data_IF_682933052497
#
_entry.id   IF_682933052497
#
_cell.length_a   1.000
_cell.length_b   1.000
_cell.length_c   1.000
_cell.angle_alpha   90.00
_cell.angle_beta   90.00
_cell.angle_gamma   90.00
#
_symmetry.space_group_name_H-M   'P 1'
#
loop_
_entity.id
_entity.type
_entity.pdbx_description
1 polymer ?
#
# COMPACT_ATOMS: atom_id res chain seq x y z
N UNK A 1 71.67 5.45 17.43
CA UNK A 1 71.44 4.23 17.92
C UNK A 1 70.12 3.32 17.45
N UNK A 2 69.41 3.50 18.57
CA UNK A 2 68.08 2.89 18.48
C UNK A 2 67.08 3.46 17.77
N UNK A 3 67.33 4.99 17.40
CA UNK A 3 66.24 5.40 16.53
C UNK A 3 66.67 5.11 14.76
N UNK A 4 67.87 4.80 14.94
CA UNK A 4 68.12 4.39 13.39
C UNK A 4 68.18 3.07 13.18
N UNK A 5 67.99 1.88 14.09
CA UNK A 5 67.71 0.85 13.82
C UNK A 5 66.40 0.42 13.63
N UNK A 6 65.22 1.32 14.17
CA UNK A 6 63.62 1.68 14.10
C UNK A 6 63.20 2.31 12.40
N UNK A 7 64.51 3.37 11.62
CA UNK A 7 64.59 3.48 10.30
C UNK A 7 64.52 3.01 9.86
N UNK A 8 65.57 2.09 10.13
CA UNK A 8 66.00 1.09 8.84
C UNK A 8 64.92 -0.09 8.71
N UNK A 9 64.11 -0.56 9.73
CA UNK A 9 63.03 -1.40 10.16
C UNK A 9 61.97 -1.03 9.26
N UNK A 10 61.33 0.09 9.54
CA UNK A 10 60.53 0.81 8.80
C UNK A 10 61.02 0.84 6.79
N UNK A 11 61.99 1.37 6.80
CA UNK A 11 62.35 1.03 5.06
C UNK A 11 62.14 -0.22 4.25
N UNK A 12 63.06 -0.85 5.08
CA UNK A 12 63.22 -2.44 4.75
C UNK A 12 61.46 -2.92 5.01
N UNK A 13 60.47 -2.38 5.43
CA UNK A 13 59.45 -3.08 5.55
C UNK A 13 58.54 -1.99 4.25
N UNK A 14 59.04 -0.93 4.31
CA UNK A 14 57.99 -0.03 3.36
C UNK A 14 59.06 -0.71 1.79
N UNK A 15 59.57 -0.93 1.54
CA UNK A 15 60.42 -2.02 0.65
C UNK A 15 59.61 -3.03 0.05
N UNK A 16 58.95 -3.71 0.86
CA UNK A 16 58.17 -4.73 0.58
C UNK A 16 57.16 -4.90 0.44
N UNK A 17 56.12 -3.54 1.09
CA UNK A 17 54.72 -3.10 0.36
C UNK A 17 54.93 -2.54 -1.01
N UNK A 18 56.03 -1.76 -0.90
CA UNK A 18 56.34 -1.26 -2.49
C UNK A 18 56.11 -2.07 -3.71
N UNK A 19 56.40 -3.17 -3.62
CA UNK A 19 56.25 -4.49 -4.49
C UNK A 19 54.74 -4.51 -4.97
N UNK A 20 54.24 -4.45 -4.17
CA UNK A 20 52.23 -4.34 -4.93
C UNK A 20 51.30 -3.15 -4.63
N UNK A 21 51.49 -2.90 -6.16
CA UNK A 21 49.91 -2.54 -6.58
C UNK A 21 49.83 -1.27 -6.15
N UNK A 22 49.03 -0.39 -7.45
CA UNK A 22 48.97 1.28 -8.09
C UNK A 22 47.63 1.54 -7.70
N UNK A 23 47.36 3.01 -7.93
CA UNK A 23 47.49 4.27 -7.80
C UNK A 23 46.38 5.31 -8.22
N UNK A 24 46.22 6.63 -7.01
CA UNK A 24 45.25 7.42 -7.40
C UNK A 24 45.66 8.61 -8.26
N UNK A 25 44.75 9.20 -8.85
CA UNK A 25 45.46 10.56 -9.35
C UNK A 25 44.96 12.00 -9.41
N UNK A 26 44.93 12.94 -9.37
CA UNK A 26 44.49 14.35 -9.41
C UNK A 26 44.94 15.36 -10.14
N UNK A 27 44.50 16.02 -11.06
CA UNK A 27 45.20 16.71 -12.47
C UNK A 27 43.78 18.12 -12.12
N UNK A 28 44.48 19.26 -11.74
CA UNK A 28 43.95 20.66 -11.48
C UNK A 28 44.87 21.12 -13.07
N UNK A 29 43.49 21.98 -14.13
CA UNK A 29 44.00 22.63 -15.35
C UNK A 29 43.17 24.02 -14.95
N UNK A 30 44.25 24.90 -15.64
CA UNK A 30 42.72 26.25 -15.62
C UNK A 30 43.15 26.76 -17.10
N UNK A 31 42.30 26.61 -17.86
CA UNK A 31 42.45 27.37 -19.04
C UNK A 31 41.83 26.63 -20.44
N UNK A 32 41.43 27.68 -21.12
CA UNK A 32 40.91 27.11 -22.62
C UNK A 32 41.35 26.05 -23.72
N UNK A 33 40.63 25.18 -23.94
CA UNK A 33 41.32 24.38 -24.74
C UNK A 33 42.35 24.13 -25.93
N UNK A 34 43.40 24.16 -26.30
CA UNK A 34 44.56 23.65 -27.34
C UNK A 34 45.30 22.41 -27.10
N UNK A 35 45.64 22.24 -28.05
CA UNK A 35 46.83 20.82 -27.77
C UNK A 35 48.10 20.96 -28.36
N UNK A 36 48.78 21.31 -27.03
CA UNK A 36 50.65 20.62 -27.68
C UNK A 36 51.23 20.68 -26.07
N UNK A 37 52.39 19.59 -25.99
CA UNK A 37 53.48 19.22 -26.39
C UNK A 37 54.32 19.92 -24.78
N UNK A 38 54.49 19.26 -23.82
CA UNK A 38 54.75 19.73 -22.48
C UNK A 38 57.05 19.43 -22.11
N UNK A 39 57.67 20.02 -22.99
CA UNK A 39 58.91 19.92 -22.78
C UNK A 39 59.96 21.51 -23.01
N UNK A 40 59.75 22.44 -23.05
CA UNK A 40 60.55 23.25 -23.39
C UNK A 40 59.95 24.45 -22.47
N UNK A 41 59.46 24.45 -21.38
CA UNK A 41 59.81 25.48 -20.17
C UNK A 41 59.94 25.55 -18.99
N UNK A 42 61.51 24.96 -19.11
CA UNK A 42 61.92 24.11 -17.69
C UNK A 42 63.55 25.19 -17.39
N UNK A 43 63.92 25.88 -18.51
CA UNK A 43 65.23 26.66 -18.07
C UNK A 43 64.89 28.40 -17.76
N UNK A 44 64.29 28.68 -16.85
CA UNK A 44 64.29 30.10 -17.03
C UNK A 44 63.92 30.95 -15.90
N UNK A 45 64.14 30.21 -14.68
CA UNK A 45 63.97 30.80 -13.13
C UNK A 45 64.64 30.20 -12.28
N UNK A 46 66.08 30.55 -12.41
CA UNK A 46 66.99 30.77 -11.94
C UNK A 46 67.91 32.08 -11.06
N UNK A 47 67.21 32.80 -11.20
CA UNK A 47 68.06 34.36 -10.96
C UNK A 47 66.68 35.67 -9.93
N UNK A 48 67.35 35.79 -9.12
CA UNK A 48 66.93 36.66 -7.83
C UNK A 48 66.05 36.74 -6.84
N UNK A 49 66.66 36.19 -5.68
CA UNK A 49 66.38 36.54 -4.34
C UNK A 49 66.74 38.06 -3.57
N UNK A 50 65.53 38.91 -2.94
CA UNK A 50 65.73 40.21 -2.73
C UNK A 50 64.94 40.40 -1.55
N UNK A 51 64.57 40.20 -0.53
CA UNK A 51 63.83 41.36 0.34
C UNK A 51 62.56 41.47 0.34
N UNK A 52 61.90 40.97 1.65
CA UNK A 52 60.81 40.79 2.62
C UNK A 52 60.07 42.15 2.47
N UNK A 53 59.37 42.42 1.65
CA UNK A 53 57.87 43.19 1.54
C UNK A 53 56.92 42.34 0.70
N UNK A 54 57.09 41.20 0.58
CA UNK A 54 56.45 40.69 -0.34
C UNK A 54 55.83 39.04 -0.47
N UNK A 55 55.47 38.52 1.19
CA UNK A 55 54.46 37.56 1.38
C UNK A 55 53.19 37.73 0.75
N UNK A 56 52.52 38.70 1.43
CA UNK A 56 51.12 38.57 0.16
C UNK A 56 50.95 38.82 -1.03
N UNK A 57 51.99 39.35 -1.96
CA UNK A 57 51.96 39.65 -3.30
C UNK A 57 52.92 38.17 -3.94
N UNK A 58 53.53 37.34 -3.03
CA UNK A 58 54.01 36.38 -3.41
C UNK A 58 52.90 34.96 -3.34
N UNK A 59 51.94 35.29 -2.43
CA UNK A 59 50.65 33.84 -2.33
C UNK A 59 50.32 34.57 -3.59
N UNK A 60 49.48 36.16 -3.56
CA UNK A 60 48.72 36.69 -4.75
C UNK A 60 49.59 36.11 -6.55
N UNK A 61 51.09 36.13 -6.04
CA UNK A 61 51.96 35.38 -7.54
C UNK A 61 51.68 34.16 -7.71
N UNK A 62 51.58 33.14 -6.96
CA UNK A 62 51.97 31.71 -6.93
C UNK A 62 50.60 31.46 -7.26
N UNK A 63 48.82 31.93 -6.80
CA UNK A 63 47.69 32.09 -7.55
C UNK A 63 48.19 32.32 -9.42
N UNK A 64 48.66 33.23 -8.88
CA UNK A 64 48.90 33.90 -10.60
C UNK A 64 50.57 33.39 -11.17
N UNK A 65 50.56 32.11 -10.97
CA UNK A 65 52.10 31.89 -11.58
C UNK A 65 51.81 30.19 -11.53
N UNK A 66 50.70 29.36 -11.52
CA UNK A 66 50.23 27.95 -11.83
C UNK A 66 49.21 27.52 -12.75
N UNK A 67 49.63 27.30 -14.12
CA UNK A 67 48.49 27.04 -14.87
C UNK A 67 48.12 25.44 -14.62
N UNK A 68 49.07 24.80 -13.99
CA UNK A 68 48.34 23.77 -14.18
C UNK A 68 49.25 22.35 -12.94
N UNK A 69 48.47 21.45 -12.36
CA UNK A 69 48.97 21.67 -11.27
C UNK A 69 48.24 19.74 -11.00
N UNK A 70 49.49 18.90 -10.40
CA UNK A 70 48.85 17.59 -10.15
C UNK A 70 49.42 16.90 -9.37
N UNK A 71 48.46 16.34 -8.38
CA UNK A 71 48.99 15.33 -7.04
C UNK A 71 48.83 13.59 -6.95
N UNK A 72 49.22 13.26 -7.22
CA UNK A 72 49.28 11.60 -6.85
C UNK A 72 49.22 11.27 -5.47
N UNK A 73 47.95 11.15 -4.80
CA UNK A 73 48.08 10.13 -3.18
C UNK A 73 48.47 8.75 -3.91
N UNK A 74 49.23 8.31 -2.77
CA UNK A 74 49.34 7.14 -2.76
C UNK A 74 48.40 6.34 -1.25
N UNK A 75 48.75 5.30 -0.77
CA UNK A 75 48.05 4.50 -0.50
C UNK A 75 48.55 4.64 1.23
N UNK A 76 48.04 5.01 2.92
CA UNK A 76 48.50 5.45 4.08
C UNK A 76 48.75 6.68 4.23
N UNK A 77 49.69 7.21 5.14
CA UNK A 77 49.95 8.63 5.51
C UNK A 77 50.62 9.47 4.22
N UNK A 78 49.73 10.23 4.08
CA UNK A 78 50.08 10.95 3.33
C UNK A 78 50.26 12.61 3.73
N UNK A 79 52.01 12.97 4.35
CA UNK A 79 52.37 14.65 5.20
C UNK A 79 52.76 15.22 4.05
N UNK A 80 51.73 16.81 3.77
CA UNK A 80 51.83 17.90 2.94
C UNK A 80 52.31 18.69 3.69
N UNK A 81 53.83 18.83 3.51
CA UNK A 81 54.49 20.06 4.49
C UNK A 81 54.54 20.91 3.28
N UNK A 82 54.97 22.89 3.80
CA UNK A 82 55.37 23.67 2.91
C UNK A 82 54.73 25.39 3.58
N UNK A 83 55.56 26.46 3.17
CA UNK A 83 55.12 27.50 3.65
C UNK A 83 53.47 27.55 3.98
N UNK A 84 53.00 27.91 5.09
CA UNK A 84 51.65 27.91 5.45
C UNK A 84 50.90 29.24 4.45
N UNK A 85 50.29 28.47 4.20
CA UNK A 85 48.89 29.12 3.61
C UNK A 85 48.50 29.14 1.98
N UNK A 86 49.59 29.00 1.51
CA UNK A 86 49.06 28.23 -0.53
C UNK A 86 48.97 27.28 -0.95
N UNK A 87 49.84 26.66 -0.63
CA UNK A 87 49.66 25.08 -1.06
C UNK A 87 48.76 23.95 -0.37
N UNK A 88 48.69 23.55 0.68
CA UNK A 88 47.95 22.89 1.40
C UNK A 88 46.47 23.68 1.31
N UNK A 89 46.04 24.82 1.38
CA UNK A 89 44.72 25.59 1.20
C UNK A 89 44.31 24.87 -0.11
N UNK A 90 45.07 25.55 -1.34
CA UNK A 90 44.40 25.18 -2.57
C UNK A 90 44.06 23.27 -2.83
N UNK A 91 44.72 22.58 -2.51
CA UNK A 91 44.86 21.12 -2.21
C UNK A 91 43.55 20.66 -1.70
N UNK A 92 42.91 21.35 -0.48
CA UNK A 92 42.07 20.96 0.39
C UNK A 92 40.71 22.04 -0.10
N UNK A 93 40.83 22.70 -0.74
CA UNK A 93 39.67 23.59 -1.66
C UNK A 93 39.26 22.73 -2.89
N UNK A 94 40.29 22.17 -3.02
CA UNK A 94 40.13 21.42 -4.68
C UNK A 94 39.50 20.14 -4.16
N UNK A 95 39.95 19.29 -3.30
CA UNK A 95 39.08 18.41 -2.62
C UNK A 95 37.57 19.09 -2.16
N UNK A 96 37.64 19.78 -1.41
CA UNK A 96 36.01 20.40 -1.05
C UNK A 96 35.05 19.94 -2.44
N UNK A 97 35.91 21.03 -3.59
CA UNK A 97 35.34 20.91 -4.36
C UNK A 97 35.04 20.26 -5.36
N UNK A 98 36.18 19.01 -5.65
CA UNK A 98 35.58 17.60 -6.50
C UNK A 98 34.80 16.79 -5.31
N UNK A 99 34.23 16.89 -4.10
CA UNK A 99 33.27 16.32 -3.22
C UNK A 99 31.73 17.20 -3.45
N UNK A 100 31.55 18.37 -3.97
CA UNK A 100 30.48 18.83 -4.24
C UNK A 100 30.50 20.24 -3.27
N UNK A 101 31.54 20.74 -2.39
CA UNK A 101 31.21 21.46 -1.48
C UNK A 101 31.15 23.01 -2.46
N UNK A 102 31.08 24.37 -1.32
CA UNK A 102 30.77 25.22 -1.91
C UNK A 102 32.05 26.18 -2.97
N UNK A 103 31.54 26.51 -3.91
CA UNK A 103 32.52 26.91 -4.81
C UNK A 103 31.99 28.90 -4.98
N UNK A 104 33.65 29.23 -4.23
CA UNK A 104 34.01 30.82 -4.15
C UNK A 104 34.38 31.05 -5.91
N UNK A 105 33.77 32.17 -6.06
CA UNK A 105 34.45 33.06 -7.38
C UNK A 105 35.86 33.45 -7.54
N UNK A 106 36.09 33.45 -5.86
CA UNK A 106 37.14 33.66 -5.72
C UNK A 106 38.45 33.21 -5.90
N UNK A 107 38.13 31.70 -5.98
CA UNK A 107 38.97 30.57 -6.32
C UNK A 107 39.73 30.27 -7.71
N UNK A 108 38.73 31.49 -8.30
CA UNK A 108 38.79 31.84 -9.96
C UNK A 108 39.88 32.54 -10.09
N UNK A 109 41.39 32.55 -10.39
CA UNK A 109 42.42 33.72 -10.88
C UNK A 109 42.42 34.40 -11.29
N UNK A 110 42.87 35.74 -10.96
CA UNK A 110 42.80 37.16 -11.99
C UNK A 110 42.85 36.72 -13.54
N UNK A 111 41.93 37.18 -14.39
CA UNK A 111 42.56 37.01 -15.82
C UNK A 111 41.67 35.83 -16.33
N UNK A 112 41.25 34.78 -15.50
CA UNK A 112 40.72 33.53 -16.37
C UNK A 112 39.47 33.47 -16.35
N UNK A 113 38.81 32.92 -17.04
CA UNK A 113 37.22 32.60 -17.04
C UNK A 113 36.49 31.56 -16.15
N UNK A 114 37.30 30.64 -16.00
CA UNK A 114 36.94 29.42 -15.41
C UNK A 114 37.91 28.77 -14.58
N UNK A 115 37.65 27.95 -13.31
CA UNK A 115 38.14 26.54 -12.79
C UNK A 115 38.17 25.67 -12.92
N UNK A 116 38.95 24.84 -13.38
CA UNK A 116 38.46 23.02 -13.59
C UNK A 116 39.26 22.20 -12.47
N UNK A 117 38.64 21.59 -11.71
CA UNK A 117 38.99 20.41 -10.94
C UNK A 117 38.62 19.29 -11.35
N UNK A 118 39.69 18.17 -11.50
CA UNK A 118 39.20 16.60 -11.47
C UNK A 118 40.27 16.20 -10.87
N UNK A 119 39.41 14.69 -10.50
CA UNK A 119 39.96 13.89 -9.83
C UNK A 119 39.79 12.41 -10.24
N UNK A 120 40.22 11.24 -9.99
CA UNK A 120 39.72 9.86 -10.14
C UNK A 120 40.19 9.15 -9.04
N UNK A 121 39.17 9.12 -8.91
CA UNK A 121 38.97 7.72 -7.46
C UNK A 121 38.94 6.28 -8.34
N UNK A 122 39.35 5.33 -7.53
CA UNK A 122 39.18 3.86 -7.56
C UNK A 122 38.50 3.59 -6.20
N UNK A 123 37.06 3.07 -6.84
CA UNK A 123 36.47 2.27 -5.83
C UNK A 123 36.47 1.02 -4.93
N UNK A 124 36.97 1.04 -3.59
CA UNK A 124 36.39 -0.48 -3.59
C UNK A 124 34.63 -0.67 -3.61
N UNK A 125 34.58 -2.65 -3.90
CA UNK A 125 33.73 -3.44 -3.67
C UNK A 125 32.37 -2.53 -3.19
N UNK A 126 32.33 -2.23 -1.82
CA UNK A 126 31.44 -1.87 -1.27
C UNK A 126 30.79 -0.05 -1.44
N UNK A 127 32.03 0.83 -1.31
CA UNK A 127 31.60 2.03 -1.82
C UNK A 127 31.05 1.74 -3.50
N UNK A 128 31.33 0.93 -4.56
CA UNK A 128 30.58 0.91 -5.62
C UNK A 128 29.17 0.23 -5.10
N UNK A 129 29.09 -0.25 -4.40
CA UNK A 129 27.45 -0.99 -4.19
C UNK A 129 27.01 0.56 -3.60
N UNK A 130 27.21 0.85 -2.98
CA UNK A 130 26.41 1.84 -1.67
C UNK A 130 26.13 3.05 -3.14
N UNK A 131 26.84 3.75 -3.42
CA UNK A 131 26.85 4.87 -5.05
C UNK A 131 26.07 4.08 -6.09
N UNK A 132 25.68 2.55 -6.07
CA UNK A 132 24.83 2.10 -7.53
C UNK A 132 23.47 1.91 -6.28
N UNK A 133 23.28 1.94 -5.58
CA UNK A 133 22.05 2.24 -4.31
C UNK A 133 21.26 3.66 -4.41
N UNK A 134 22.24 4.36 -4.76
CA UNK A 134 21.58 5.60 -4.97
C UNK A 134 20.59 5.47 -5.99
N UNK A 135 20.42 4.69 -6.79
CA UNK A 135 19.20 4.87 -7.68
C UNK A 135 19.20 5.90 -8.66
N UNK A 136 20.72 6.36 -9.06
CA UNK A 136 20.81 7.08 -10.00
C UNK A 136 20.20 6.98 -11.64
N UNK A 137 19.42 7.41 -12.38
CA UNK A 137 18.87 7.34 -13.63
C UNK A 137 20.05 6.60 -14.78
N UNK A 138 21.36 7.13 -14.68
CA UNK A 138 22.45 6.94 -14.68
C UNK A 138 23.80 6.03 -14.43
N UNK A 139 23.98 5.30 -15.24
CA UNK A 139 25.20 4.29 -14.89
C UNK A 139 26.38 5.27 -14.90
N UNK A 140 26.84 5.65 -14.02
CA UNK A 140 28.32 6.58 -13.43
C UNK A 140 29.35 5.70 -12.62
N UNK A 141 29.69 4.71 -12.94
CA UNK A 141 30.42 3.51 -11.91
C UNK A 141 31.44 2.23 -13.07
N UNK A 142 32.31 2.48 -13.77
CA UNK A 142 32.54 1.83 -14.55
C UNK A 142 33.09 -0.01 -13.83
N UNK A 143 32.88 -0.72 -14.87
CA UNK A 143 32.50 -2.35 -14.46
C UNK A 143 34.12 -2.49 -13.57
N UNK A 144 35.38 -1.20 -14.37
CA UNK A 144 36.78 -1.61 -13.37
C UNK A 144 36.43 -0.35 -12.11
N UNK A 145 35.21 -0.03 -11.42
CA UNK A 145 35.37 0.51 -10.13
C UNK A 145 36.33 1.86 -10.48
N UNK A 146 36.54 2.78 -11.69
CA UNK A 146 37.06 4.12 -11.94
C UNK A 146 36.21 4.92 -11.87
N UNK A 147 36.71 6.16 -10.88
CA UNK A 147 35.42 7.12 -10.93
C UNK A 147 35.94 8.75 -11.34
N UNK A 148 35.89 9.18 -12.36
CA UNK A 148 36.57 10.35 -12.75
C UNK A 148 35.69 11.15 -12.59
N UNK A 149 35.93 12.37 -11.75
CA UNK A 149 34.79 13.76 -11.33
C UNK A 149 35.73 14.56 -12.27
N UNK A 150 34.96 15.37 -12.73
CA UNK A 150 35.17 16.97 -12.97
C UNK A 150 34.16 17.90 -12.81
N UNK A 151 34.72 18.60 -12.10
CA UNK A 151 33.84 20.11 -11.34
C UNK A 151 34.15 21.40 -12.47
N UNK A 152 33.51 21.90 -13.15
CA UNK A 152 33.70 23.49 -13.48
C UNK A 152 33.53 24.38 -13.17
N UNK A 153 33.97 25.66 -12.69
CA UNK A 153 32.96 26.77 -12.10
C UNK A 153 33.84 28.26 -12.75
N UNK A 154 32.48 28.86 -13.06
CA UNK A 154 32.95 29.72 -14.36
C UNK A 154 32.90 31.35 -13.60
N UNK A 155 33.44 32.16 -13.37
CA UNK A 155 32.99 33.34 -13.05
C UNK A 155 31.61 34.29 -12.91
N UNK A 156 31.48 33.84 -13.41
CA UNK A 156 29.70 33.86 -13.74
C UNK A 156 29.03 33.55 -12.84
N UNK A 157 29.30 32.34 -12.23
CA UNK A 157 28.57 31.17 -10.91
C UNK A 157 27.81 30.14 -11.33
N UNK A 158 28.21 30.28 -12.77
CA UNK A 158 27.89 28.40 -13.21
C UNK A 158 28.74 27.61 -12.72
N UNK A 159 28.03 26.78 -12.22
CA UNK A 159 28.66 25.34 -11.76
C UNK A 159 28.25 24.18 -12.53
N UNK A 160 29.42 23.68 -13.36
CA UNK A 160 28.91 22.21 -14.13
C UNK A 160 30.05 20.74 -13.71
N UNK A 161 29.11 19.72 -12.80
CA UNK A 161 29.61 18.49 -12.69
C UNK A 161 29.32 17.93 -13.42
N UNK A 162 30.56 17.30 -13.93
CA UNK A 162 31.11 15.22 -14.65
C UNK A 162 31.36 14.46 -13.87
N UNK A 163 30.75 12.87 -14.29
CA UNK A 163 30.96 11.80 -13.34
C UNK A 163 31.22 10.86 -15.01
N UNK A 164 32.47 10.29 -15.30
CA UNK A 164 32.31 9.47 -16.30
C UNK A 164 32.04 10.47 -17.83
N UNK A 165 32.24 11.71 -17.80
CA UNK A 165 31.76 12.12 -19.12
C UNK A 165 30.65 12.46 -19.12
N UNK A 166 29.68 11.96 -18.26
CA UNK A 166 28.07 12.13 -17.71
C UNK A 166 27.58 13.41 -16.86
N UNK A 167 26.96 14.57 -17.48
CA UNK A 167 27.16 15.70 -16.77
C UNK A 167 25.97 15.14 -15.78
N UNK A 168 25.86 15.95 -14.01
CA UNK A 168 25.80 15.42 -13.00
C UNK A 168 24.91 16.76 -12.14
N UNK A 169 23.42 16.78 -11.56
CA UNK A 169 23.43 17.63 -11.03
C UNK A 169 24.69 17.85 -9.40
N UNK A 170 24.84 19.29 -8.84
CA UNK A 170 25.62 19.31 -7.60
C UNK A 170 25.29 18.17 -6.23
N UNK A 171 23.87 18.63 -6.04
CA UNK A 171 23.59 17.52 -4.84
C UNK A 171 23.26 16.20 -5.17
N UNK A 172 24.11 15.66 -5.87
CA UNK A 172 24.11 14.21 -6.72
C UNK A 172 25.83 14.00 -6.37
N UNK A 173 26.13 15.23 -6.89
CA UNK A 173 27.76 14.83 -6.74
C UNK A 173 27.93 15.37 -5.00
N UNK A 174 27.30 15.72 -4.43
CA UNK A 174 27.24 15.75 -2.73
C UNK A 174 26.96 14.61 -2.29
N UNK A 175 26.09 14.06 -2.43
CA UNK A 175 25.98 12.19 -2.12
C UNK A 175 26.56 11.58 -2.31
N UNK A 176 27.39 11.15 -3.33
CA UNK A 176 28.29 10.70 -3.86
C UNK A 176 29.86 11.10 -2.93
N UNK A 177 30.43 12.38 -3.30
CA UNK A 177 31.23 12.70 -2.19
C UNK A 177 31.22 12.28 -0.59
N UNK A 178 29.79 11.95 -0.15
CA UNK A 178 29.74 12.08 1.41
C UNK A 178 30.74 9.90 1.38
N UNK A 179 30.84 9.54 0.33
CA UNK A 179 31.24 8.25 0.28
C UNK A 179 32.93 8.20 -0.62
N UNK A 180 33.31 8.76 -0.76
CA UNK A 180 34.93 9.09 -1.57
C UNK A 180 35.60 9.56 -0.45
N UNK A 181 35.67 10.55 0.31
CA UNK A 181 36.70 11.29 1.51
C UNK A 181 35.59 11.62 2.56
N UNK A 182 36.34 11.37 3.68
CA UNK A 182 35.71 12.26 4.91
C UNK A 182 37.04 13.49 5.09
N UNK A 183 36.37 14.69 5.37
CA UNK A 183 36.93 16.10 5.60
C UNK A 183 37.04 16.38 6.64
N UNK A 184 38.14 16.53 7.45
CA UNK A 184 38.12 17.11 8.63
C UNK A 184 38.57 18.28 8.57
N UNK A 185 38.11 19.36 8.87
CA UNK A 185 38.35 20.75 8.83
C UNK A 185 37.02 21.67 9.59
N UNK A 186 37.14 22.70 9.58
CA UNK A 186 36.19 23.94 10.46
C UNK A 186 34.82 24.64 9.75
N UNK A 187 34.41 23.57 8.60
CA UNK A 187 33.45 23.98 7.44
C UNK A 187 32.44 22.48 6.88
N UNK A 188 33.38 21.44 7.27
CA UNK A 188 33.47 20.51 6.23
C UNK A 188 32.37 19.44 7.05
N UNK A 189 31.24 18.16 6.13
CA UNK A 189 30.42 17.58 6.56
C UNK A 189 31.12 16.12 7.65
N UNK A 190 30.73 16.29 8.49
CA UNK A 190 31.69 15.47 9.65
C UNK A 190 30.34 14.15 9.69
N UNK A 191 30.47 13.54 9.22
CA UNK A 191 29.83 12.02 9.83
C UNK A 191 29.75 11.80 11.13
N UNK A 192 30.63 12.42 11.73
CA UNK A 192 30.83 11.94 13.11
C UNK A 192 29.99 12.98 13.97
N UNK A 193 29.31 14.18 13.23
CA UNK A 193 28.03 15.24 13.85
C UNK A 193 27.20 15.11 12.90
N UNK A 194 26.65 14.20 12.56
CA UNK A 194 25.28 13.59 12.14
C UNK A 194 24.66 12.62 12.85
N UNK A 195 23.59 13.20 13.48
CA UNK A 195 22.62 12.14 14.58
C UNK A 195 22.40 11.26 13.72
N UNK A 196 21.86 10.76 12.49
CA UNK A 196 21.18 10.15 12.00
C UNK A 196 22.21 8.64 11.85
N UNK A 197 23.77 9.13 11.76
CA UNK A 197 24.63 7.82 11.47
C UNK A 197 25.17 7.25 13.41
N UNK A 198 24.65 8.07 14.23
CA UNK A 198 25.19 7.48 16.10
C UNK A 198 24.95 6.23 16.29
N UNK A 199 23.70 6.05 15.81
CA UNK A 199 22.99 4.53 16.35
C UNK A 199 23.36 3.67 15.47
N UNK A 200 24.31 4.01 14.10
CA UNK A 200 24.73 2.67 13.51
C UNK A 200 26.41 3.00 13.58
N UNK A 201 27.06 3.67 14.58
CA UNK A 201 28.39 3.51 14.76
C UNK A 201 29.08 3.00 16.50
N UNK A 202 27.15 3.08 17.17
CA UNK A 202 27.25 2.28 18.42
C UNK A 202 27.12 0.95 18.15
N UNK A 203 26.26 0.77 17.16
CA UNK A 203 25.55 -0.18 16.62
C UNK A 203 26.73 -1.34 16.22
N UNK A 204 27.74 -0.90 15.61
CA UNK A 204 28.66 -1.57 14.86
C UNK A 204 30.10 -1.47 15.93
N UNK A 205 29.83 -0.87 17.13
CA UNK A 205 30.81 -1.02 18.35
C UNK A 205 30.58 -2.55 19.11
N UNK A 206 29.55 -2.34 18.84
CA UNK A 206 28.83 -3.86 19.91
C UNK A 206 28.83 -5.15 19.09
N UNK A 207 29.38 -4.81 17.93
CA UNK A 207 29.86 -6.42 17.01
C UNK A 207 28.19 -7.38 16.67
N UNK A 208 28.57 -8.06 16.40
CA UNK A 208 27.04 -9.22 15.51
C UNK A 208 26.56 -9.44 16.66
N UNK A 209 26.46 -8.93 17.91
CA UNK A 209 25.39 -9.50 19.07
C UNK A 209 24.32 -8.40 19.07
N UNK A 210 24.89 -7.00 18.60
CA UNK A 210 24.19 -6.08 18.56
C UNK A 210 23.07 -6.05 17.33
N UNK A 211 23.89 -6.20 16.24
CA UNK A 211 22.93 -6.10 15.05
C UNK A 211 22.02 -7.44 14.90
N UNK A 212 22.19 -8.40 15.37
CA UNK A 212 21.53 -9.44 15.01
C UNK A 212 20.20 -9.02 16.31
N UNK A 213 20.20 -8.46 17.37
CA UNK A 213 18.93 -8.07 18.35
C UNK A 213 18.64 -6.68 16.79
N UNK A 214 19.34 -5.62 16.68
CA UNK A 214 18.83 -4.86 15.86
C UNK A 214 17.55 -5.26 14.20
N UNK A 215 18.28 -6.82 13.86
CA UNK A 215 17.55 -6.97 12.76
C UNK A 215 16.27 -7.92 13.17
N UNK A 216 16.35 -8.68 14.17
CA UNK A 216 14.89 -9.31 15.08
C UNK A 216 14.04 -8.42 14.78
N UNK A 217 14.47 -7.07 15.76
CA UNK A 217 13.45 -6.06 16.13
C UNK A 217 12.77 -5.13 14.70
N UNK A 218 14.14 -5.37 14.04
CA UNK A 218 13.16 -4.82 12.60
C UNK A 218 11.87 -5.91 12.12
N UNK A 219 12.55 -7.24 11.84
CA UNK A 219 11.68 -8.12 11.54
C UNK A 219 10.13 -8.21 11.69
N UNK A 220 10.01 -8.13 13.16
CA UNK A 220 9.29 -8.25 14.14
C UNK A 220 8.43 -6.72 14.58
N UNK A 221 8.66 -6.01 14.07
CA UNK A 221 8.53 -4.59 14.15
C UNK A 221 7.47 -4.11 12.42
N UNK A 222 8.02 -5.29 11.53
CA UNK A 222 7.57 -4.90 10.42
C UNK A 222 6.60 -5.90 10.25
N UNK A 223 6.41 -7.29 10.90
CA UNK A 223 5.33 -7.87 10.71
C UNK A 223 4.49 -7.00 12.00
N UNK A 224 4.53 -6.55 13.08
CA UNK A 224 3.72 -6.11 13.42
C UNK A 224 2.60 -4.92 12.75
N UNK A 225 3.39 -4.51 12.53
CA UNK A 225 2.91 -3.00 11.72
C UNK A 225 1.86 -3.53 10.63
N UNK A 226 2.52 -4.75 9.82
CA UNK A 226 1.22 -5.24 8.52
C UNK A 226 0.01 -5.61 9.18
N UNK A 227 0.40 -6.71 10.77
CA UNK A 227 -0.33 -7.19 11.39
C UNK A 227 -1.53 -6.20 11.44
N UNK A 228 -1.42 -5.25 12.16
CA UNK A 228 -2.19 -4.24 13.19
C UNK A 228 -2.71 -3.67 12.01
N UNK A 229 -2.25 -2.85 10.51
CA UNK A 229 -2.79 -2.38 9.96
C UNK A 229 -4.07 -3.08 9.22
N UNK A 230 -3.92 -4.50 9.18
CA UNK A 230 -4.94 -5.50 9.01
C UNK A 230 -5.72 -5.48 9.97
N UNK A 231 -5.73 -5.45 10.96
CA UNK A 231 -6.67 -5.36 12.21
C UNK A 231 -7.41 -3.82 12.44
N UNK A 232 -6.36 -3.04 12.29
CA UNK A 232 -6.95 -1.67 12.02
C UNK A 232 -8.33 -1.63 10.93
N UNK A 233 -7.94 -2.24 9.90
CA UNK A 233 -9.05 -2.16 8.88
C UNK A 233 -10.36 -3.07 9.05
N UNK A 234 -10.00 -4.38 9.43
CA UNK A 234 -10.75 -5.33 9.70
C UNK A 234 -11.86 -4.96 11.20
N UNK A 235 -11.40 -4.07 11.95
CA UNK A 235 -12.00 -3.47 13.06
C UNK A 235 -12.82 -2.32 12.58
N UNK A 236 -12.56 -1.13 11.33
CA UNK A 236 -13.58 -0.58 10.95
C UNK A 236 -14.77 -0.88 10.10
N UNK A 237 -14.02 -1.87 9.62
CA UNK A 237 -15.05 -3.28 8.66
C UNK A 237 -16.31 -3.66 9.19
N UNK A 238 -15.60 -4.22 10.54
CA UNK A 238 -16.40 -4.71 11.41
C UNK A 238 -18.11 -3.50 12.43
N UNK A 239 -17.36 -2.16 12.31
CA UNK A 239 -18.23 -1.08 12.74
C UNK A 239 -19.47 -1.46 11.87
N UNK A 240 -19.34 -0.70 10.15
CA UNK A 240 -19.71 -0.69 9.31
C UNK A 240 -21.02 -2.43 8.81
N UNK A 241 -20.09 -3.49 9.45
CA UNK A 241 -20.82 -4.54 9.13
C UNK A 241 -21.90 -4.75 10.75
N UNK A 242 -21.33 -4.29 11.64
CA UNK A 242 -22.71 -4.43 12.37
C UNK A 242 -23.83 -3.50 12.38
N UNK A 243 -23.86 -2.32 11.78
CA UNK A 243 -25.27 -1.99 11.45
C UNK A 243 -26.03 -2.82 10.34
N UNK A 244 -24.96 -3.11 9.53
CA UNK A 244 -25.69 -4.21 8.32
C UNK A 244 -26.40 -5.77 8.99
N UNK A 245 -25.34 -6.14 9.96
CA UNK A 245 -25.97 -7.44 10.87
C UNK A 245 -27.84 -6.97 11.60
N UNK A 246 -27.67 -5.90 12.34
CA UNK A 246 -29.05 -5.41 12.89
C UNK A 246 -30.01 -5.43 11.58
N UNK A 247 -29.60 -4.90 10.71
CA UNK A 247 -30.64 -4.77 9.55
C UNK A 247 -31.21 -6.10 8.84
N UNK A 248 -29.62 -6.56 8.32
CA UNK A 248 -30.24 -8.34 8.06
C UNK A 248 -31.03 -9.03 8.81
N UNK A 249 -30.87 -8.98 10.42
CA UNK A 249 -31.48 -9.71 10.96
C UNK A 249 -32.83 -8.92 11.43
N UNK A 250 -33.09 -7.96 11.34
CA UNK A 250 -34.41 -7.67 11.28
C UNK A 250 -34.95 -7.92 9.79
N UNK A 251 -34.67 -7.90 8.94
CA UNK A 251 -35.19 -8.34 7.91
C UNK A 251 -35.47 -9.95 7.86
N UNK A 252 -34.68 -10.67 8.31
CA UNK A 252 -34.74 -12.18 8.45
C UNK A 252 -36.15 -12.15 9.15
N UNK A 253 -35.87 -12.07 10.26
CA UNK A 253 -37.14 -11.84 11.61
C UNK A 253 -38.69 -11.58 10.73
N UNK A 254 -38.67 -10.59 9.83
CA UNK A 254 -39.79 -9.87 9.70
C UNK A 254 -40.27 -10.92 8.43
N UNK A 255 -39.60 -11.70 7.54
CA UNK A 255 -39.83 -12.95 6.67
C UNK A 255 -40.40 -14.04 7.58
N UNK A 256 -39.81 -14.30 8.24
CA UNK A 256 -39.24 -15.92 9.70
C UNK A 256 -40.53 -15.72 9.67
N UNK A 257 -41.17 -14.48 10.49
CA UNK A 257 -42.34 -14.18 11.55
C UNK A 257 -44.20 -14.43 10.20
N UNK A 258 -43.83 -13.96 9.15
CA UNK A 258 -44.87 -14.42 8.51
C UNK A 258 -45.07 -16.10 7.65
N UNK A 259 -44.01 -16.89 7.72
CA UNK A 259 -44.29 -17.80 7.79
C UNK A 259 -44.81 -18.15 6.32
N UNK A 260 -44.13 -17.94 4.81
CA UNK A 260 -44.63 -17.96 3.76
C UNK A 260 -44.41 -19.52 3.33
N UNK A 261 -45.77 -20.07 2.96
CA UNK A 261 -45.85 -20.69 1.82
C UNK A 261 -45.95 -20.69 -0.07
N UNK A 262 -45.21 -21.79 -0.55
CA UNK A 262 -45.24 -21.58 -1.87
C UNK A 262 -46.26 -21.73 -2.43
N UNK A 263 -46.61 -20.58 -3.29
CA UNK A 263 -48.39 -20.46 -4.24
C UNK A 263 -49.27 -20.12 -3.19
N UNK A 264 -49.23 -19.97 -2.53
CA UNK A 264 -49.91 -19.34 -1.03
C UNK A 264 -51.33 -18.46 -1.39
N UNK A 265 -50.25 -17.48 -2.42
CA UNK A 265 -50.98 -16.11 -3.03
C UNK A 265 -51.80 -16.27 -4.07
N UNK A 266 -51.82 -17.54 -4.27
CA UNK A 266 -52.14 -18.02 -6.04
C UNK A 266 -53.69 -18.34 -5.29
N UNK A 267 -54.00 -19.71 -4.31
CA UNK A 267 -54.93 -20.26 -3.46
C UNK A 267 -55.66 -18.86 -3.02
N UNK A 268 -55.05 -18.14 -2.31
CA UNK A 268 -55.89 -17.27 -1.78
C UNK A 268 -56.57 -16.46 -2.41
N UNK A 269 -55.68 -15.80 -3.82
CA UNK A 269 -56.57 -14.87 -4.73
C UNK A 269 -57.66 -15.46 -5.43
N UNK A 270 -57.43 -17.30 -5.68
CA UNK A 270 -58.77 -17.61 -6.37
C UNK A 270 -60.26 -17.61 -5.28
N UNK A 271 -59.34 -17.98 -4.25
CA UNK A 271 -60.29 -17.84 -3.09
C UNK A 271 -61.22 -16.50 -2.98
N UNK A 272 -60.19 -15.48 -2.85
CA UNK A 272 -60.99 -14.25 -2.81
C UNK A 272 -61.84 -14.26 -3.73
N UNK A 273 -61.67 -13.95 -4.72
CA UNK A 273 -62.19 -13.65 -6.23
C UNK A 273 -63.53 -14.70 -6.24
N UNK A 274 -64.22 -15.67 -5.58
CA UNK A 274 -64.85 -16.73 -5.51
C UNK A 274 -66.16 -15.63 -4.53
N UNK A 275 -64.87 -15.53 -3.40
CA UNK A 275 -66.14 -15.07 -1.75
C UNK A 275 -66.46 -13.64 -2.24
N UNK A 276 -65.40 -12.59 -3.16
CA UNK A 276 -66.15 -11.29 -3.46
C UNK A 276 -67.31 -10.89 -4.33
N UNK A 277 -67.66 -12.20 -5.11
CA UNK A 277 -68.42 -12.42 -6.14
C UNK A 277 -69.35 -13.48 -5.78
N UNK A 278 -69.44 -13.53 -4.20
CA UNK A 278 -70.58 -15.08 -3.77
C UNK A 278 -71.80 -14.54 -4.23
N UNK A 279 -72.21 -13.42 -3.49
CA UNK A 279 -73.41 -13.13 -3.54
C UNK A 279 -74.22 -13.00 -4.98
N UNK A 280 -73.42 -12.50 -6.22
CA UNK A 280 -73.54 -12.61 -7.37
C UNK A 280 -73.91 -13.45 -8.04
N UNK A 281 -72.73 -15.07 -7.38
CA UNK A 281 -72.62 -15.95 -8.05
C UNK A 281 -74.30 -16.99 -7.37
N UNK A 282 -74.39 -16.96 -6.07
CA UNK A 282 -75.94 -17.43 -5.48
C UNK A 282 -76.92 -16.60 -6.10
N UNK A 283 -76.77 -15.39 -6.78
CA UNK A 283 -77.86 -15.06 -7.36
C UNK A 283 -78.49 -15.53 -8.80
N UNK A 284 -77.07 -15.85 -9.69
CA UNK A 284 -77.28 -16.25 -10.60
C UNK A 284 -77.38 -17.66 -10.61
N UNK A 285 -77.10 -18.68 -9.48
CA UNK A 285 -77.27 -20.02 -9.55
C UNK A 285 -78.43 -20.20 -9.23
N UNK A 286 -79.32 -19.46 -7.99
CA UNK A 286 -80.53 -19.18 -7.64
C UNK A 286 -81.79 -18.75 -9.27
N UNK A 287 -81.64 -18.12 -9.80
CA UNK A 287 -82.19 -17.66 -10.76
C UNK A 287 -82.27 -19.14 -12.25
N UNK A 288 -80.90 -19.75 -12.36
CA UNK A 288 -80.59 -20.92 -12.94
C UNK A 288 -81.62 -21.75 -12.35
N UNK A 289 -81.26 -22.13 -11.82
CA UNK A 289 -82.19 -22.96 -10.77
C UNK A 289 -83.66 -23.10 -11.15
N UNK A 290 -84.15 -21.74 -10.72
CA UNK A 290 -85.67 -21.41 -10.33
C UNK A 290 -86.01 -21.77 -12.46
N UNK A 291 -85.11 -20.61 -13.50
CA UNK A 291 -86.00 -21.11 -14.52
C UNK A 291 -85.89 -22.65 -14.99
N UNK A 292 -84.50 -23.37 -15.10
CA UNK A 292 -84.53 -24.80 -15.24
C UNK A 292 -85.14 -25.85 -14.18
N UNK A 293 -85.47 -25.98 -13.11
CA UNK A 293 -86.10 -27.31 -12.22
C UNK A 293 -87.08 -26.75 -12.02
N UNK A 294 -87.21 -25.65 -11.21
CA UNK A 294 -88.46 -25.27 -10.05
C UNK A 294 -89.67 -25.34 -10.80
N UNK A 295 -89.45 -24.10 -12.02
CA UNK A 295 -90.48 -23.06 -12.39
C UNK A 295 -91.61 -21.92 -11.94
N UNK A 296 -92.09 -21.24 -12.03
CA UNK A 296 -93.37 -20.78 -11.00
C UNK A 296 -94.49 -20.91 -12.00
N UNK A 297 -95.89 -20.52 -11.21
CA UNK A 297 -97.35 -20.63 -11.65
C UNK A 297 -97.59 -19.94 -12.95
N UNK A 298 -96.96 -19.01 -13.24
CA UNK A 298 -96.95 -18.92 -14.60
C UNK A 298 -96.38 -19.05 -15.48
N UNK A 299 -94.84 -19.58 -15.25
CA UNK A 299 -93.48 -19.97 -16.29
C UNK A 299 -93.35 -21.80 -15.58
N UNK A 300 -93.42 -22.44 -17.21
CA UNK A 300 -92.97 -23.72 -16.99
C UNK A 300 -91.75 -23.90 -16.48
N UNK A 301 -91.02 -24.68 -16.41
CA UNK A 301 -89.39 -25.32 -15.81
C UNK A 301 -88.89 -25.56 -17.01
N UNK A 302 -87.74 -25.56 -17.33
CA UNK A 302 -87.20 -26.11 -19.10
C UNK A 302 -87.34 -27.57 -18.56
N UNK A 303 -87.53 -28.08 -17.47
CA UNK A 303 -87.61 -29.64 -17.04
C UNK A 303 -88.70 -30.26 -17.72
N UNK A 304 -89.86 -29.57 -16.95
CA UNK A 304 -91.18 -29.70 -17.03
C UNK A 304 -92.01 -29.62 -18.40
N UNK A 305 -90.73 -28.60 -19.37
CA UNK A 305 -91.23 -28.07 -20.61
C UNK A 305 -90.73 -29.07 -21.50
N UNK A 306 -89.41 -30.07 -21.41
CA UNK A 306 -88.60 -31.28 -21.88
C UNK A 306 -89.89 -32.24 -21.33
N UNK A 307 -90.03 -32.32 -20.48
CA UNK A 307 -91.02 -33.97 -19.80
C UNK A 307 -92.27 -33.65 -20.78
N UNK A 308 -92.62 -32.49 -20.49
CA UNK A 308 -94.04 -32.20 -22.05
C UNK A 308 -94.38 -32.70 -23.31
N UNK A 309 -92.91 -32.05 -23.95
CA UNK A 309 -92.84 -32.25 -25.15
C UNK A 309 -92.07 -33.91 -25.43
N UNK A 310 -91.79 -34.47 -24.36
CA UNK A 310 -91.80 -35.88 -24.25
C UNK A 310 -92.50 -36.73 -24.32
N UNK A 311 -94.04 -36.31 -23.68
CA UNK A 311 -95.13 -37.06 -23.28
C UNK A 311 -95.62 -36.58 -25.09
N UNK A 312 -96.12 -35.49 -25.40
CA UNK A 312 -96.52 -35.30 -26.44
C UNK A 312 -95.83 -36.19 -27.50
N UNK A 313 -94.78 -36.28 -27.45
CA UNK A 313 -93.79 -37.02 -28.54
C UNK A 313 -94.74 -38.07 -28.34
N UNK A 314 -94.39 -38.67 -27.31
CA UNK A 314 -94.85 -40.13 -27.31
C UNK A 314 -96.24 -40.59 -27.97
N UNK A 315 -97.07 -39.65 -27.45
CA UNK A 315 -98.66 -40.13 -28.36
C UNK A 315 -98.76 -39.99 -29.83
N UNK A 316 -97.88 -39.76 -30.03
CA UNK A 316 -97.65 -39.70 -32.11
C UNK A 316 -96.33 -40.68 -32.35
N UNK A 317 -95.86 -41.34 -30.99
CA UNK A 317 -94.76 -42.41 -31.83
C UNK A 317 -95.08 -43.41 -32.23
N UNK A 318 -96.07 -43.88 -32.45
CA UNK A 318 -96.43 -45.29 -32.87
C UNK A 318 -96.58 -44.72 -34.67
N UNK A 319 -96.75 -43.39 -35.01
CA UNK A 319 -97.42 -43.13 -36.37
C UNK A 319 -96.24 -42.83 -36.98
N UNK A 320 -94.84 -43.03 -36.37
CA UNK A 320 -93.27 -42.71 -37.13
C UNK A 320 -91.93 -43.05 -36.55
N UNK A 321 -91.47 -44.20 -36.45
CA UNK A 321 -90.47 -44.69 -35.83
C UNK A 321 -88.90 -43.52 -35.83
N UNK A 322 -88.99 -42.53 -36.79
CA UNK A 322 -88.22 -41.50 -36.67
C UNK A 322 -88.74 -40.59 -35.40
N UNK A 323 -90.22 -40.50 -35.05
CA UNK A 323 -90.27 -39.37 -33.74
C UNK A 323 -90.03 -40.18 -32.48
N UNK A 324 -90.07 -41.67 -32.65
CA UNK A 324 -89.61 -41.88 -30.94
C UNK A 324 -88.13 -42.42 -30.91
N UNK A 325 -87.37 -42.25 -31.87
CA UNK A 325 -86.01 -41.91 -32.11
C UNK A 325 -85.82 -40.17 -31.66
N UNK A 326 -86.56 -39.55 -32.00
CA UNK A 326 -86.83 -38.31 -31.87
C UNK A 326 -86.90 -38.04 -30.18
N UNK A 327 -87.77 -38.94 -29.75
CA UNK A 327 -88.37 -39.10 -28.06
C UNK A 327 -86.82 -39.32 -27.83
N UNK A 328 -86.29 -40.18 -27.67
CA UNK A 328 -85.18 -40.73 -26.74
C UNK A 328 -84.35 -39.59 -26.59
N UNK A 329 -84.01 -39.28 -27.75
CA UNK A 329 -82.54 -37.91 -27.89
C UNK A 329 -83.17 -37.28 -26.65
N UNK A 330 -84.60 -36.83 -26.71
CA UNK A 330 -85.03 -35.74 -25.96
C UNK A 330 -84.71 -36.05 -24.55
N UNK A 331 -85.12 -37.36 -24.12
CA UNK A 331 -85.09 -37.87 -23.02
C UNK A 331 -83.59 -38.01 -22.07
N UNK A 332 -82.79 -37.99 -23.21
CA UNK A 332 -81.44 -38.42 -23.07
C UNK A 332 -80.75 -37.12 -22.62
N UNK A 333 -81.13 -35.97 -23.48
CA UNK A 333 -80.99 -34.70 -23.14
C UNK A 333 -81.55 -34.27 -21.87
N UNK A 334 -82.64 -34.67 -21.57
CA UNK A 334 -83.45 -34.33 -20.06
C UNK A 334 -82.61 -35.20 -19.16
N UNK A 335 -82.01 -35.82 -19.31
CA UNK A 335 -81.11 -37.06 -18.23
C UNK A 335 -80.12 -35.75 -18.04
N UNK A 336 -79.32 -35.41 -18.99
CA UNK A 336 -77.53 -34.21 -18.89
C UNK A 336 -78.12 -33.67 -18.44
N UNK A 337 -78.96 -32.81 -18.63
CA UNK A 337 -79.64 -31.67 -18.09
C UNK A 337 -79.73 -31.75 -16.89
N UNK A 338 -80.76 -32.44 -16.15
CA UNK A 338 -80.30 -33.02 -14.63
C UNK A 338 -79.90 -33.31 -13.96
N UNK A 339 -78.67 -33.44 -14.50
CA UNK A 339 -76.85 -33.91 -13.87
C UNK A 339 -76.49 -32.38 -13.44
N UNK A 340 -76.29 -31.06 -14.57
CA UNK A 340 -76.18 -29.90 -14.92
C UNK A 340 -77.14 -29.69 -13.79
N UNK A 341 -78.43 -29.18 -13.28
CA UNK A 341 -79.05 -28.74 -12.61
C UNK A 341 -78.40 -28.78 -10.98
N UNK A 342 -78.28 -30.24 -10.68
CA UNK A 342 -77.24 -30.98 -9.64
C UNK A 342 -76.67 -30.95 -9.69
N UNK A 343 -75.23 -30.19 -10.75
CA UNK A 343 -74.20 -29.29 -10.49
C UNK A 343 -74.35 -28.43 -9.97
N UNK A 344 -75.18 -27.37 -10.38
CA UNK A 344 -75.80 -25.87 -10.14
C UNK A 344 -75.81 -25.47 -8.50
N UNK A 345 -76.65 -26.84 -8.27
CA UNK A 345 -77.50 -26.89 -6.54
C UNK A 345 -76.61 -27.08 -5.81
N UNK A 346 -75.40 -28.11 -6.17
CA UNK A 346 -74.28 -28.17 -5.58
C UNK A 346 -73.29 -27.25 -4.71
N UNK A 347 -72.79 -26.96 -6.18
CA UNK A 347 -71.71 -25.56 -5.76
C UNK A 347 -72.65 -24.41 -5.20
N UNK A 348 -73.91 -24.10 -5.50
CA UNK A 348 -74.33 -23.23 -4.93
C UNK A 348 -74.55 -23.19 -3.44
N UNK A 349 -74.68 -24.27 -2.72
CA UNK A 349 -75.11 -24.86 -1.49
C UNK A 349 -73.15 -25.42 -0.94
N UNK A 350 -72.11 -25.05 -1.76
CA UNK A 350 -70.80 -24.94 -1.06
C UNK A 350 -70.40 -23.71 -1.20
N UNK A 351 -70.94 -22.84 -1.65
CA UNK A 351 -70.44 -20.99 -1.49
C UNK A 351 -71.12 -20.99 -0.25
N UNK A 352 -69.97 -20.68 0.73
CA UNK A 352 -70.13 -19.51 2.06
C UNK A 352 -69.94 -18.53 1.69
N UNK A 353 -70.83 -17.25 2.46
CA UNK A 353 -71.00 -16.24 2.75
C UNK A 353 -70.19 -15.96 3.98
N UNK A 354 -68.91 -16.10 3.89
CA UNK A 354 -68.50 -15.81 5.08
C UNK A 354 -67.28 -14.77 5.04
N UNK A 355 -68.24 -13.27 5.78
CA UNK A 355 -67.56 -12.19 5.77
C UNK A 355 -66.35 -12.07 6.32
N UNK A 356 -66.21 -13.11 7.64
CA UNK A 356 -64.87 -12.91 8.33
C UNK A 356 -63.57 -13.41 7.50
N UNK A 357 -63.95 -14.77 6.94
CA UNK A 357 -62.74 -15.22 6.20
C UNK A 357 -62.28 -14.45 5.19
N UNK A 358 -62.80 -13.86 4.01
CA UNK A 358 -62.71 -12.85 3.32
C UNK A 358 -61.56 -11.85 4.30
N UNK A 359 -62.02 -11.01 5.01
CA UNK A 359 -61.14 -10.25 5.53
C UNK A 359 -59.90 -11.00 5.71
N UNK A 360 -59.56 -12.14 6.40
CA UNK A 360 -58.67 -13.19 6.84
C UNK A 360 -57.75 -13.11 5.41
N UNK A 361 -58.66 -13.37 4.73
CA UNK A 361 -57.58 -13.70 3.26
C UNK A 361 -56.73 -12.07 2.71
N UNK A 362 -58.05 -10.98 2.45
CA UNK A 362 -57.47 -9.97 2.47
C UNK A 362 -56.31 -9.27 3.08
N UNK A 363 -56.75 -9.68 4.59
CA UNK A 363 -55.40 -9.19 5.26
C UNK A 363 -54.24 -10.39 4.91
N UNK A 364 -54.16 -11.50 4.80
CA UNK A 364 -53.07 -12.66 4.50
C UNK A 364 -52.50 -12.08 2.86
N UNK A 365 -53.24 -11.63 1.93
CA UNK A 365 -53.29 -11.39 0.55
C UNK A 365 -52.02 -10.00 0.72
N UNK A 366 -52.65 -8.52 1.76
CA UNK A 366 -51.89 -7.79 2.25
C UNK A 366 -50.62 -7.90 2.49
N UNK A 367 -50.19 -8.49 3.46
CA UNK A 367 -49.26 -8.98 3.94
C UNK A 367 -48.31 -9.54 2.60
N UNK A 368 -48.26 -10.56 2.21
CA UNK A 368 -48.16 -11.37 1.63
C UNK A 368 -47.40 -10.12 0.47
N UNK A 369 -48.40 -9.36 0.04
CA UNK A 369 -47.96 -8.48 -0.82
C UNK A 369 -47.13 -7.36 -0.76
N UNK A 370 -47.15 -6.60 0.69
CA UNK A 370 -46.58 -6.54 1.35
C UNK A 370 -45.01 -6.39 1.88
N UNK A 371 -44.66 -7.89 1.56
CA UNK A 371 -43.05 -8.40 1.49
C UNK A 371 -42.43 -8.45 0.09
N UNK A 372 -43.52 -8.54 -0.88
CA UNK A 372 -43.16 -8.07 -2.12
C UNK A 372 -42.94 -7.32 -2.89
N UNK A 373 -43.19 -6.16 -2.14
CA UNK A 373 -42.82 -4.74 -2.42
C UNK A 373 -41.62 -4.79 -1.99
N UNK A 374 -40.87 -5.52 -0.44
CA UNK A 374 -39.82 -5.34 0.09
C UNK A 374 -38.94 -6.03 -0.32
N UNK A 375 -39.15 -7.03 -0.91
CA UNK A 375 -38.29 -8.47 -0.80
C UNK A 375 -37.73 -9.09 -2.23
N UNK A 376 -38.75 -9.00 -2.90
CA UNK A 376 -38.59 -9.78 -4.40
C UNK A 376 -40.43 -9.70 -4.66
N UNK A 377 -40.30 -10.19 -6.39
CA UNK A 377 -41.48 -9.89 -6.94
C UNK A 377 -42.54 -10.94 -6.46
N UNK A 378 -41.90 -12.42 -6.38
CA UNK A 378 -42.28 -13.56 -6.57
C UNK A 378 -42.42 -13.89 -4.94
N UNK A 379 -43.29 -14.76 -4.17
CA UNK A 379 -42.76 -15.82 -2.91
C UNK A 379 -41.54 -16.60 -2.47
N UNK A 380 -40.74 -17.25 -4.45
CA UNK A 380 -39.71 -18.21 -4.16
C UNK A 380 -38.41 -16.89 -4.50
N UNK A 381 -38.36 -15.42 -4.88
CA UNK A 381 -37.79 -14.33 -5.02
C UNK A 381 -37.66 -14.10 -3.19
N UNK A 382 -38.18 -13.69 -2.46
CA UNK A 382 -38.42 -13.58 -1.17
C UNK A 382 -37.89 -13.93 -0.52
N UNK A 383 -38.18 -16.31 -0.83
CA UNK A 383 -37.00 -17.30 -0.09
C UNK A 383 -36.07 -17.34 -0.49
N UNK A 384 -35.80 -17.35 -1.51
CA UNK A 384 -34.33 -16.89 -1.78
C UNK A 384 -33.18 -15.85 -1.23
N UNK A 385 -34.11 -14.85 -1.10
CA UNK A 385 -33.27 -13.36 -0.24
C UNK A 385 -33.19 -14.02 0.84
N UNK A 386 -34.20 -14.45 1.64
CA UNK A 386 -34.19 -14.89 3.03
C UNK A 386 -33.04 -15.82 3.16
N UNK A 387 -32.68 -16.44 2.30
CA UNK A 387 -31.69 -17.79 2.12
C UNK A 387 -30.54 -16.84 2.03
N UNK A 388 -29.98 -16.06 1.11
CA UNK A 388 -28.86 -15.30 1.09
C UNK A 388 -28.96 -13.91 2.18
N UNK A 389 -29.75 -13.86 2.75
CA UNK A 389 -29.61 -13.23 4.14
C UNK A 389 -28.70 -14.17 4.87
N UNK A 390 -29.29 -15.33 5.58
CA UNK A 390 -29.15 -16.15 6.30
C UNK A 390 -27.40 -16.21 5.98
N UNK A 391 -26.97 -17.12 4.90
CA UNK A 391 -25.61 -17.29 4.51
C UNK A 391 -24.69 -15.68 4.69
N UNK A 392 -25.21 -15.03 4.30
CA UNK A 392 -24.47 -13.65 4.53
C UNK A 392 -24.27 -13.19 6.01
N UNK A 393 -25.30 -13.30 7.13
CA UNK A 393 -24.62 -13.93 8.57
C UNK A 393 -23.83 -14.83 9.31
N UNK A 394 -24.12 -15.70 8.58
CA UNK A 394 -23.29 -16.84 8.71
C UNK A 394 -21.69 -16.54 8.14
N UNK A 395 -21.13 -15.65 7.35
CA UNK A 395 -20.07 -15.79 6.91
C UNK A 395 -19.51 -14.22 7.92
N UNK A 396 -20.47 -13.59 8.26
CA UNK A 396 -19.73 -12.61 9.28
C UNK A 396 -19.62 -13.60 10.62
N UNK A 397 -19.96 -14.21 11.22
CA UNK A 397 -19.69 -14.79 12.68
C UNK A 397 -18.14 -15.36 12.07
N UNK A 398 -18.44 -16.37 10.60
CA UNK A 398 -17.28 -16.29 10.72
C UNK A 398 -15.73 -15.76 10.69
N UNK A 399 -15.90 -14.75 10.64
CA UNK A 399 -15.42 -13.30 10.47
C UNK A 399 -14.55 -12.88 11.88
N UNK A 400 -15.63 -12.90 13.02
CA UNK A 400 -15.48 -12.89 14.60
C UNK A 400 -14.21 -13.64 14.60
N UNK A 401 -13.91 -14.64 14.45
CA UNK A 401 -13.20 -15.49 15.05
C UNK A 401 -11.40 -15.65 14.34
N UNK A 402 -11.81 -14.83 12.98
CA UNK A 402 -10.63 -14.54 12.99
C UNK A 402 -9.63 -13.41 13.14
N UNK A 403 -10.93 -12.36 13.72
CA UNK A 403 -9.95 -10.80 14.17
C UNK A 403 -9.72 -11.07 15.12
N UNK A 404 -10.57 -11.69 16.23
CA UNK A 404 -9.73 -12.42 17.85
C UNK A 404 -8.71 -12.99 17.57
N UNK A 405 -8.35 -14.29 16.69
CA UNK A 405 -7.03 -14.62 16.45
C UNK A 405 -5.99 -13.36 16.24
N UNK A 406 -6.32 -12.46 15.27
CA UNK A 406 -5.51 -11.65 14.78
C UNK A 406 -5.10 -10.80 15.72
N UNK A 407 -6.01 -10.85 16.99
CA UNK A 407 -5.94 -9.46 18.13
C UNK A 407 -4.14 -9.91 18.90
N UNK A 408 -4.84 -11.27 19.14
CA UNK A 408 -4.13 -12.10 19.51
C UNK A 408 -2.69 -12.20 19.29
N UNK A 409 -2.45 -12.37 17.85
CA UNK A 409 -0.88 -12.28 17.23
C UNK A 409 -0.43 -11.18 17.28
N UNK A 410 -1.46 -9.86 17.05
CA UNK A 410 -0.96 -8.34 17.13
C UNK A 410 -0.19 -8.26 18.32
N UNK A 411 -0.65 -8.50 19.64
CA UNK A 411 -0.55 -8.34 21.34
C UNK A 411 0.49 -9.29 21.53
N UNK A 412 0.60 -10.63 21.02
CA UNK A 412 1.70 -11.64 21.02
C UNK A 412 3.29 -10.47 20.87
N UNK A 413 3.21 -10.11 19.49
CA UNK A 413 4.07 -9.25 18.81
C UNK A 413 4.88 -8.63 19.24
N UNK A 414 3.64 -7.61 19.94
CA UNK A 414 4.18 -6.53 20.87
C UNK A 414 4.93 -6.63 22.13
N UNK A 415 4.77 -7.86 22.62
CA UNK A 415 5.20 -8.15 24.03
C UNK A 415 7.05 -8.42 23.36
N UNK A 416 6.43 -9.49 22.75
CA UNK A 416 8.10 -10.09 21.82
C UNK A 416 8.72 -8.19 21.44
N UNK A 417 8.65 -7.58 20.83
CA UNK A 417 9.00 -6.29 20.31
C UNK A 417 9.57 -5.45 21.43
N UNK A 418 8.38 -5.43 22.23
CA UNK A 418 9.32 -5.17 23.82
C UNK A 418 10.28 -5.08 24.83
N UNK A 419 10.44 -7.01 24.48
CA UNK A 419 11.41 -7.79 24.89
C UNK A 419 12.85 -7.47 24.60
N UNK A 420 12.58 -7.39 22.95
CA UNK A 420 13.60 -7.11 22.48
C UNK A 420 14.21 -5.78 22.36
N UNK A 421 13.48 -4.82 22.08
CA UNK A 421 13.72 -3.45 22.30
C UNK A 421 14.22 -3.02 23.78
N UNK A 422 14.29 -3.76 24.78
CA UNK A 422 14.29 -3.46 26.08
C UNK A 422 15.93 -4.49 25.92
N UNK A 423 15.89 -5.27 25.60
CA UNK A 423 17.39 -6.33 25.38
C UNK A 423 18.39 -5.41 24.44
N UNK A 424 17.92 -4.59 23.62
CA UNK A 424 18.64 -3.49 22.55
C UNK A 424 19.29 -2.52 23.53
N UNK A 425 18.15 -1.88 24.42
CA UNK A 425 18.52 -0.35 24.98
C UNK A 425 19.61 -0.95 26.30
N UNK A 426 19.62 -1.68 26.59
CA UNK A 426 20.01 -2.38 28.03
C UNK A 426 21.52 -2.78 27.34
N UNK A 427 21.93 -3.16 26.02
CA UNK A 427 22.91 -3.54 25.79
C UNK A 427 23.99 -2.41 24.99
N UNK A 428 23.05 -1.37 24.25
CA UNK A 428 23.55 0.47 23.90
C UNK A 428 23.84 0.89 24.65
N UNK A 429 23.28 0.76 26.41
CA UNK A 429 24.12 1.54 26.82
C UNK A 429 25.44 1.31 27.75
N UNK A 430 25.63 -0.13 27.45
CA UNK A 430 26.74 -0.70 28.24
C UNK A 430 27.97 -0.34 27.27
N UNK A 431 27.85 -0.24 26.08
CA UNK A 431 28.78 -0.03 24.89
C UNK A 431 28.93 1.66 25.16
N UNK A 432 27.34 2.29 24.95
CA UNK A 432 27.92 3.89 25.39
C UNK A 432 28.89 3.80 26.43
N UNK A 433 28.57 3.19 27.96
CA UNK A 433 29.65 3.33 28.42
C UNK A 433 31.10 3.06 28.50
N UNK A 434 31.12 1.70 27.66
CA UNK A 434 32.73 1.45 27.12
C UNK A 434 33.18 2.34 26.47
N UNK A 435 32.36 2.95 24.95
CA UNK A 435 32.83 4.23 24.46
C UNK A 435 33.32 5.29 24.85
N UNK A 436 32.52 5.59 26.11
CA UNK A 436 32.73 6.84 27.03
C UNK A 436 34.37 6.80 27.66
N UNK A 437 34.39 5.89 28.15
CA UNK A 437 35.60 5.38 28.85
C UNK A 437 37.00 5.33 27.53
N UNK A 438 36.52 4.57 26.40
CA UNK A 438 37.76 4.20 25.34
C UNK A 438 37.95 5.96 24.52
N UNK A 439 37.12 6.46 24.42
CA UNK A 439 36.92 7.78 23.93
C UNK A 439 37.98 8.40 25.14
N UNK A 440 37.71 8.94 26.39
CA UNK A 440 38.61 9.67 27.17
C UNK A 440 39.74 9.11 27.38
N UNK A 441 39.86 7.85 27.42
CA UNK A 441 41.74 7.66 27.15
C UNK A 441 42.30 8.03 26.30
N UNK A 442 42.04 8.03 25.04
CA UNK A 442 42.63 8.29 23.95
C UNK A 442 42.99 9.74 23.81
N UNK A 443 41.87 10.57 24.32
CA UNK A 443 42.10 12.08 24.28
C UNK A 443 43.08 12.12 25.64
N UNK A 444 43.14 11.45 26.91
CA UNK A 444 44.41 11.96 27.71
C UNK A 444 45.94 11.72 27.18
N UNK A 445 45.54 10.35 26.56
CA UNK A 445 47.35 10.94 25.97
C UNK A 445 47.55 11.92 24.36
N UNK A 446 46.33 12.31 24.06
CA UNK A 446 46.66 13.82 23.12
C UNK A 446 46.67 14.88 23.93
N UNK A 447 47.24 14.81 25.70
CA UNK A 447 47.24 15.88 26.54
C UNK A 447 46.03 16.27 26.43
N UNK A 448 44.41 16.34 26.41
CA UNK A 448 43.25 16.43 26.46
C UNK A 448 42.75 16.30 27.62
N UNK A 449 43.46 16.41 28.99
CA UNK A 449 43.20 15.71 30.26
C UNK A 449 41.83 16.17 31.01
N UNK A 450 41.57 17.67 30.56
CA UNK A 450 40.24 18.24 31.17
C UNK A 450 38.98 17.58 29.72
N UNK A 451 38.99 16.92 29.10
CA UNK A 451 37.51 16.24 28.35
C UNK A 451 36.94 15.73 28.64
N UNK A 452 35.48 16.00 28.75
CA UNK A 452 34.63 15.01 29.32
C UNK A 452 33.99 14.60 28.13
N UNK A 453 33.99 13.03 27.94
CA UNK A 453 32.65 12.70 26.51
C UNK A 453 31.98 12.25 27.40
N UNK A 454 30.77 12.38 27.03
CA UNK A 454 28.89 11.76 27.17
C UNK A 454 28.12 11.58 26.16
N UNK A 455 27.49 9.73 25.99
CA UNK A 455 26.67 9.36 25.40
C UNK A 455 25.05 9.46 26.31
N UNK A 456 24.11 10.10 25.45
CA UNK A 456 22.72 10.11 26.18
C UNK A 456 21.83 9.60 25.06
N UNK A 457 21.45 8.18 25.97
CA UNK A 457 20.30 7.42 24.97
C UNK A 457 19.38 8.17 25.77
N UNK A 458 18.01 8.98 25.21
CA UNK A 458 17.03 9.32 25.78
C UNK A 458 15.52 8.59 24.74
N UNK A 459 14.52 8.27 25.72
CA UNK A 459 13.11 7.89 25.31
C UNK A 459 12.40 8.58 25.05
N UNK A 460 12.09 8.43 24.06
CA UNK A 460 10.30 9.68 24.04
C UNK A 460 9.50 8.76 23.38
N UNK A 461 8.07 9.03 23.55
CA UNK A 461 7.22 8.32 23.25
C UNK A 461 6.68 8.73 21.87
N UNK A 462 6.44 7.91 20.77
CA UNK A 462 5.96 8.27 19.72
C UNK A 462 4.38 7.98 19.79
N UNK A 463 4.22 8.90 19.22
CA UNK A 463 2.32 9.09 18.98
C UNK A 463 2.11 8.23 18.23
N UNK A 464 2.93 7.55 17.35
CA UNK A 464 1.86 6.23 16.47
C UNK A 464 2.62 4.67 17.20
N UNK A 465 3.17 4.56 18.17
CA UNK A 465 3.02 3.38 19.04
C UNK A 465 4.95 3.35 19.01
#
# INVERSE_FOLDING_TARGET
DKALEEEEMVLKNAEKIIETMEKANFIFYEGGLEQASVRDSLNEVSADLGEIASLDRRIEKIRENLKEVGYQFEEGLNVLTGETGAGKSIIIEAIDLILGGYAASDLIRDGEGSLIVEGLFLLTPQEKELINNLNLDIEIVDEEGVLLIRREVNKKGRNKCWINQRLINLSTLQEIGKFLVDLHGQHNHQSLLDPSKHIDLMDNLGGDKIIKYRKELFDNYRRWREKSKKLFQLLKDKEENLKKIDFLKFQLEEIDKTALVKAEDKALEEEEMVLKNAEKIIETMEKANFILYEGGLEQSSVRDSLNKVSADLGEIASLDRRIEKIRENLKEAGYQFEDIVNEIVKYKDEIDLDSQRLKEIEGRLNLINSLKSKYGSTIEEILEYRQKIYQELEAIDCSEDKLEKLKEEVNSLEDLISTISHNLNVNRRKIAEDLEEMVVRELEDLNMKKCQFKVSIDSYEDDNG
#
